data_IF_011379241500
#
_entry.id   IF_011379241500
#
_cell.length_a   1.000
_cell.length_b   1.000
_cell.length_c   1.000
_cell.angle_alpha   90.00
_cell.angle_beta   90.00
_cell.angle_gamma   90.00
#
_symmetry.space_group_name_H-M   'P 1'
#
loop_
_entity.id
_entity.type
_entity.pdbx_description
1 polymer ?
#
# COMPACT_ATOMS: atom_id res chain seq x y z
N UNK A 1 -4.89 -8.67 -1.96
CA UNK A 1 -4.78 -7.22 -2.40
C UNK A 1 -5.57 -5.75 -2.29
N UNK A 2 -5.23 -4.98 -2.21
CA UNK A 2 -6.18 -3.92 -1.88
C UNK A 2 -6.74 -3.52 -3.11
N UNK A 3 -7.88 -3.47 -3.12
CA UNK A 3 -8.99 -3.14 -4.42
C UNK A 3 -8.30 -1.94 -5.37
N UNK A 4 -8.30 -2.22 -6.54
CA UNK A 4 -7.68 -1.06 -7.70
C UNK A 4 -8.48 0.59 -7.31
N UNK A 5 -9.56 0.35 -7.08
CA UNK A 5 -10.36 1.70 -6.61
C UNK A 5 -9.41 2.52 -5.73
N UNK A 6 -9.10 1.99 -4.25
CA UNK A 6 -8.38 2.49 -3.26
C UNK A 6 -7.21 2.47 -3.59
N UNK A 7 -6.67 1.87 -4.56
CA UNK A 7 -5.17 2.05 -4.74
C UNK A 7 -5.15 3.41 -5.74
N UNK A 8 -6.05 3.69 -6.36
CA UNK A 8 -6.29 4.89 -7.57
C UNK A 8 -6.79 6.21 -6.63
N UNK A 9 -7.36 5.86 -5.60
CA UNK A 9 -7.45 7.11 -4.44
C UNK A 9 -6.50 7.44 -3.73
N UNK A 10 -5.61 6.58 -3.08
CA UNK A 10 -4.13 6.34 -2.67
C UNK A 10 -3.64 7.21 -3.58
N UNK A 11 -3.23 7.63 -4.67
CA UNK A 11 -2.38 7.90 -5.86
C UNK A 11 -2.86 9.34 -6.13
N UNK A 12 -4.42 9.65 -5.78
CA UNK A 12 -5.24 10.79 -5.93
C UNK A 12 -4.81 11.62 -5.28
N UNK A 13 -4.76 11.22 -3.77
CA UNK A 13 -4.69 11.76 -2.63
C UNK A 13 -2.95 12.60 -2.42
N UNK A 14 -2.07 11.41 -2.99
CA UNK A 14 -0.61 11.51 -3.02
C UNK A 14 -0.36 12.83 -4.33
N UNK A 15 -1.39 12.49 -4.90
CA UNK A 15 -0.98 13.66 -6.50
C UNK A 15 -1.41 15.01 -5.59
N UNK A 16 -2.67 15.49 -4.42
CA UNK A 16 -3.16 16.38 -4.10
C UNK A 16 -2.26 16.68 -3.39
N UNK A 17 -1.57 16.17 -2.43
CA UNK A 17 -0.25 16.39 -1.53
C UNK A 17 1.13 16.87 -2.27
N UNK A 18 0.68 16.85 -3.47
CA UNK A 18 1.96 17.67 -4.59
C UNK A 18 1.53 19.33 -4.83
N UNK A 19 0.28 19.36 -4.46
CA UNK A 19 0.02 20.52 -5.24
C UNK A 19 -0.83 21.34 -4.51
N UNK A 20 -0.90 21.00 -3.21
CA UNK A 20 -1.78 21.58 -2.02
C UNK A 20 -1.59 20.50 -0.79
N UNK A 21 -1.53 21.26 0.29
CA UNK A 21 -1.99 21.22 1.32
C UNK A 21 -3.35 19.74 1.59
N UNK A 22 -2.96 18.55 1.90
CA UNK A 22 -4.23 18.08 2.09
C UNK A 22 -5.35 18.77 3.72
N UNK A 23 -6.44 18.43 3.71
CA UNK A 23 -7.30 18.20 4.32
C UNK A 23 -7.31 17.53 5.65
N UNK A 24 -7.59 18.37 6.67
CA UNK A 24 -7.75 16.92 8.14
C UNK A 24 -8.56 15.45 7.88
N UNK A 25 -9.84 16.06 6.75
CA UNK A 25 -10.58 14.65 6.11
C UNK A 25 -9.64 13.42 5.85
N UNK A 26 -9.19 14.49 4.22
CA UNK A 26 -8.40 13.78 3.18
C UNK A 26 -7.00 12.79 3.81
N UNK A 27 -6.27 13.80 4.79
CA UNK A 27 -5.17 13.07 5.89
C UNK A 27 -5.93 11.90 5.96
N UNK A 28 -7.01 11.99 7.21
CA UNK A 28 -7.14 10.94 7.77
C UNK A 28 -7.51 9.82 6.98
N UNK A 29 -7.86 10.44 5.43
CA UNK A 29 -8.30 8.91 4.25
C UNK A 29 -7.47 8.27 3.62
N UNK A 30 -6.49 9.19 3.67
CA UNK A 30 -4.91 8.57 3.37
C UNK A 30 -4.37 7.58 4.32
N UNK A 31 -4.33 7.82 5.37
CA UNK A 31 -4.10 7.13 6.36
C UNK A 31 -4.50 5.81 6.14
N UNK A 32 -5.72 5.97 6.43
CA UNK A 32 -6.24 4.60 6.75
C UNK A 32 -6.55 3.98 5.02
N UNK A 33 -6.24 4.59 4.01
CA UNK A 33 -5.84 3.55 2.98
C UNK A 33 -4.23 3.02 2.84
N UNK A 34 -3.66 3.88 3.13
CA UNK A 34 -1.95 3.33 3.31
C UNK A 34 -2.19 2.27 4.42
N UNK A 35 -2.85 2.25 5.47
CA UNK A 35 -2.75 1.16 6.68
C UNK A 35 -3.37 -0.24 6.35
N UNK A 36 -4.41 0.03 5.41
CA UNK A 36 -5.08 -1.61 4.53
C UNK A 36 -4.50 -1.76 3.39
N UNK A 37 -3.63 -0.82 2.63
CA UNK A 37 -2.44 -1.05 1.69
C UNK A 37 -1.86 -2.11 2.19
N UNK A 38 -0.74 -1.66 3.65
CA UNK A 38 0.41 -2.21 3.97
C UNK A 38 0.08 -3.14 4.68
N UNK A 39 -1.52 -3.68 5.27
CA UNK A 39 -1.43 -5.11 5.57
C UNK A 39 -1.55 -6.24 4.92
N UNK A 40 -2.13 -5.53 3.73
CA UNK A 40 -2.33 -6.32 2.68
C UNK A 40 -1.08 -6.59 1.73
N UNK A 41 -0.04 -5.90 1.70
CA UNK A 41 1.33 -5.92 1.26
C UNK A 41 1.92 -6.96 1.69
N UNK A 42 1.70 -6.93 3.43
CA UNK A 42 2.70 -7.20 4.53
C UNK A 42 1.99 -8.96 4.25
N UNK A 43 0.58 -9.26 4.09
CA UNK A 43 0.38 -10.31 4.44
C UNK A 43 0.80 -10.90 2.80
N UNK A 44 0.71 -10.54 1.65
CA UNK A 44 1.62 -11.29 0.38
C UNK A 44 2.59 -11.04 0.04
N UNK A 45 3.71 -10.54 1.00
CA UNK A 45 4.73 -10.16 0.93
C UNK A 45 5.52 -11.90 1.81
N UNK A 46 4.89 -11.49 3.27
CA UNK A 46 5.13 -13.13 4.01
C UNK A 46 5.01 -14.08 3.11
N UNK A 47 3.61 -14.59 2.51
CA UNK A 47 3.26 -15.42 1.79
C UNK A 47 4.14 -15.92 0.73
N UNK A 48 5.25 -14.63 0.11
CA UNK A 48 5.79 -14.51 -1.05
C UNK A 48 7.32 -15.33 -0.50
N UNK A 49 7.71 -15.02 0.78
CA UNK A 49 8.75 -14.95 1.68
C UNK A 49 8.60 -16.67 1.62
N UNK A 50 8.38 -17.15 2.40
CA UNK A 50 7.29 -19.09 2.59
C UNK A 50 7.60 -19.51 1.65
N UNK A 51 7.88 -18.96 -0.04
CA UNK A 51 7.83 -19.91 -0.73
C UNK A 51 9.15 -19.51 -1.59
N UNK A 52 10.11 -19.10 -0.31
CA UNK A 52 11.53 -19.04 -1.47
C UNK A 52 12.49 -19.60 -1.26
N UNK A 53 12.26 -20.85 -2.00
CA UNK A 53 13.33 -21.85 -1.96
C UNK A 53 14.53 -21.25 -2.37
N UNK A 54 16.22 -21.90 -1.62
CA UNK A 54 16.94 -21.60 -1.79
C UNK A 54 18.00 -22.91 -2.66
N UNK A 55 18.19 -23.28 -3.63
CA UNK A 55 18.88 -23.95 -4.48
C UNK A 55 20.14 -23.84 -3.75
N UNK A 56 21.18 -24.47 -3.24
CA UNK A 56 22.13 -24.22 -3.08
C UNK A 56 23.32 -25.55 -4.54
N UNK A 57 23.75 -24.67 -5.45
CA UNK A 57 24.45 -25.43 -6.51
C UNK A 57 25.83 -25.73 -5.82
N UNK A 58 26.09 -26.94 -5.62
CA UNK A 58 27.23 -27.43 -5.20
C UNK A 58 28.55 -26.89 -6.54
#
# INVERSE_FOLDING_TARGET
>A
MLDKKQLARINELAKISKERELSAKEKKEQEALRKEYLAAFRKSFRQRLDNIDIEYVD
#
